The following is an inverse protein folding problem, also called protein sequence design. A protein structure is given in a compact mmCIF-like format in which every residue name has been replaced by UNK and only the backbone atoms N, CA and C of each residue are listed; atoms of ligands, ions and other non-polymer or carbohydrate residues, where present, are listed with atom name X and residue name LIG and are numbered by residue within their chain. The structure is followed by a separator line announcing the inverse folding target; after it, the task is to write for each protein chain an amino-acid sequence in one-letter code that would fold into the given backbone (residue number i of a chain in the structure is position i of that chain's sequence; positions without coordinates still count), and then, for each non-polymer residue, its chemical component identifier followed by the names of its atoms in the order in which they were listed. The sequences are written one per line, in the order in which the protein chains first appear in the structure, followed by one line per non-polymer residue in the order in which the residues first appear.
data_IF_577802100894
#
_entry.id   IF_577802100894
#
_cell.length_a   1.000
_cell.length_b   1.000
_cell.length_c   1.000
_cell.angle_alpha   90.00
_cell.angle_beta   90.00
_cell.angle_gamma   90.00
#
_symmetry.space_group_name_H-M   'P 1'
#
loop_
_entity.id
_entity.type
_entity.pdbx_description
1 polymer ?
#
# COMPACT_ATOMS: atom_id res chain seq x y z
N UNK A 1 20.69 -17.04 21.02
CA UNK A 1 21.49 -16.20 19.69
C UNK A 1 20.68 -15.40 18.78
N UNK A 2 20.72 -14.10 19.05
CA UNK A 2 20.21 -13.17 17.77
C UNK A 2 20.61 -12.96 16.53
N UNK A 3 19.74 -13.42 15.98
CA UNK A 3 20.18 -13.89 14.50
C UNK A 3 20.57 -12.25 13.32
N UNK A 4 20.66 -11.43 13.97
CA UNK A 4 20.92 -10.03 13.12
C UNK A 4 21.92 -9.67 13.86
N UNK A 5 23.26 -8.93 13.53
CA UNK A 5 24.90 -8.28 13.69
C UNK A 5 24.31 -6.48 13.41
N UNK A 6 23.49 -6.22 12.72
CA UNK A 6 23.52 -4.60 12.42
C UNK A 6 21.57 -4.25 11.90
N UNK A 7 21.63 -2.96 12.28
CA UNK A 7 20.85 -2.39 11.72
C UNK A 7 20.64 -2.17 10.17
N UNK A 8 21.33 -2.54 9.23
CA UNK A 8 21.71 -2.68 7.80
C UNK A 8 21.12 -3.96 7.35
N UNK A 9 20.86 -4.83 8.54
CA UNK A 9 20.78 -6.15 8.07
C UNK A 9 19.07 -6.55 7.97
N UNK A 10 18.14 -5.03 8.27
CA UNK A 10 16.99 -4.21 7.80
C UNK A 10 16.76 -3.86 6.28
N UNK A 11 18.04 -3.43 6.34
CA UNK A 11 17.72 -2.67 4.61
C UNK A 11 16.99 -3.14 3.77
N UNK A 12 16.13 -2.82 2.98
CA UNK A 12 15.64 -3.39 1.88
C UNK A 12 15.97 -2.69 0.89
N UNK A 13 16.82 -3.10 -0.53
CA UNK A 13 17.39 -2.72 -1.69
C UNK A 13 15.78 -2.70 -2.92
N UNK A 14 15.70 -1.87 -2.36
CA UNK A 14 14.35 -1.55 -3.90
C UNK A 14 14.87 -0.87 -4.61
N UNK A 15 14.59 -1.08 -6.37
CA UNK A 15 14.48 -0.33 -7.56
C UNK A 15 14.12 0.82 -7.98
N UNK A 16 14.48 2.15 -8.22
CA UNK A 16 13.91 2.92 -8.54
C UNK A 16 12.39 2.43 -9.42
N UNK A 17 12.17 1.38 -10.08
CA UNK A 17 10.49 1.32 -10.40
C UNK A 17 9.51 0.72 -9.26
N UNK A 18 10.07 -0.21 -8.30
CA UNK A 18 9.58 -0.68 -7.05
C UNK A 18 9.40 0.62 -6.50
N UNK A 19 10.29 1.70 -5.81
CA UNK A 19 10.17 2.26 -5.33
C UNK A 19 8.51 3.87 -6.20
N UNK A 20 8.49 3.82 -7.29
CA UNK A 20 7.67 4.72 -7.77
C UNK A 20 6.36 4.15 -7.78
N UNK A 21 6.44 2.82 -7.91
CA UNK A 21 4.80 1.99 -7.54
C UNK A 21 4.72 1.70 -6.25
N UNK A 22 5.82 1.95 -5.34
CA UNK A 22 4.85 2.25 -3.51
C UNK A 22 4.55 3.16 -3.23
N UNK A 23 5.11 4.52 -4.07
CA UNK A 23 4.38 5.74 -3.64
C UNK A 23 2.91 5.86 -4.17
N UNK A 24 2.95 5.34 -6.05
CA UNK A 24 1.48 5.20 -6.24
C UNK A 24 0.30 4.43 -5.08
N UNK A 25 1.00 3.46 -4.58
CA UNK A 25 0.18 2.70 -3.82
C UNK A 25 -0.01 3.62 -2.69
N UNK A 26 1.14 4.23 -1.78
CA UNK A 26 0.11 5.11 -0.95
C UNK A 26 -0.24 6.48 -0.89
N UNK A 27 -0.08 6.98 -2.01
CA UNK A 27 -1.15 7.36 -2.41
C UNK A 27 -2.32 7.42 -3.08
N UNK A 28 -2.46 6.34 -3.45
CA UNK A 28 -4.42 5.46 -2.98
C UNK A 28 -5.11 5.48 -1.94
N UNK A 29 -3.68 4.86 -1.32
CA UNK A 29 -4.25 4.51 0.23
C UNK A 29 -4.74 5.51 0.81
N UNK A 30 -4.17 6.45 1.00
CA UNK A 30 -3.90 7.67 1.51
C UNK A 30 -5.50 8.39 0.76
N UNK A 31 -5.64 8.69 -0.29
CA UNK A 31 -6.69 9.31 -0.81
C UNK A 31 -8.18 8.62 -0.95
N UNK A 32 -7.90 7.30 -1.23
CA UNK A 32 -9.22 6.53 -1.54
C UNK A 32 -9.50 5.40 -0.53
N UNK A 33 -8.33 4.30 0.30
CA UNK A 33 -9.07 3.69 0.97
C UNK A 33 -8.98 4.27 2.56
N UNK A 34 -8.32 5.11 2.96
CA UNK A 34 -8.65 5.64 4.47
C UNK A 34 -9.81 6.47 4.33
N UNK A 35 -10.27 7.29 3.90
CA UNK A 35 -11.20 7.99 3.47
C UNK A 35 -12.61 6.81 3.89
N UNK A 36 -12.52 5.38 3.27
CA UNK A 36 -13.52 4.41 3.46
C UNK A 36 -13.46 3.56 4.16
N UNK A 37 -12.20 3.34 4.92
CA UNK A 37 -11.89 2.44 6.18
C UNK A 37 -13.05 1.68 7.10
N UNK A 38 -13.74 3.03 7.68
CA UNK A 38 -14.81 2.73 8.52
C UNK A 38 -15.75 2.11 8.06
N UNK A 39 -16.02 2.75 6.68
CA UNK A 39 -17.29 2.17 5.94
C UNK A 39 -16.71 0.49 5.53
N UNK A 40 -15.67 -0.06 5.07
CA UNK A 40 -15.37 -1.10 4.86
C UNK A 40 -15.79 -2.06 5.91
N UNK A 41 -15.27 -1.81 7.34
CA UNK A 41 -15.11 -2.32 8.06
C UNK A 41 -16.64 -2.55 9.14
N UNK A 42 -17.18 -1.74 8.68
CA UNK A 42 -18.70 -1.84 9.04
C UNK A 42 -18.99 -2.69 8.40
N UNK A 43 -19.04 -2.71 7.19
CA UNK A 43 -19.81 -3.67 6.11
C UNK A 43 -18.65 -4.80 6.03
N UNK A 44 -18.18 -5.23 6.20
CA UNK A 44 -17.08 -6.16 6.00
C UNK A 44 -17.24 -6.57 4.45
N UNK A 45 -17.10 -5.53 3.29
CA UNK A 45 -16.97 -5.51 1.68
C UNK A 45 -16.26 -4.42 1.09
N UNK A 46 -15.65 -4.60 0.25
CA UNK A 46 -14.92 -3.45 -0.30
C UNK A 46 -15.59 -2.88 -1.42
N UNK A 47 -15.91 -1.64 -1.21
CA UNK A 47 -16.45 -0.95 -2.61
C UNK A 47 -16.10 -1.43 -4.02
N UNK A 48 -16.80 -1.96 -4.94
CA UNK A 48 -16.78 -2.13 -6.47
C UNK A 48 -15.97 -0.83 -6.92
N UNK A 49 -15.82 0.68 -7.07
CA UNK A 49 -15.36 1.35 -7.20
C UNK A 49 -14.20 1.49 -7.06
N UNK A 50 -13.52 1.25 -5.61
CA UNK A 50 -12.60 0.99 -5.06
C UNK A 50 -11.58 0.34 -6.12
N UNK A 51 -11.62 -0.52 -6.68
CA UNK A 51 -11.26 -1.48 -8.17
C UNK A 51 -10.90 -0.69 -9.00
N UNK A 52 -12.08 -0.28 -9.64
CA UNK A 52 -12.25 0.74 -10.56
C UNK A 52 -10.90 1.79 -10.31
N UNK A 53 -11.33 2.61 -9.28
CA UNK A 53 -9.96 3.75 -9.35
C UNK A 53 -8.93 3.14 -9.16
N UNK A 54 -8.55 1.93 -8.41
CA UNK A 54 -7.07 1.40 -8.35
C UNK A 54 -6.67 0.64 -9.94
N UNK A 55 -7.56 0.26 -10.64
CA UNK A 55 -7.30 0.16 -12.08
C UNK A 55 -6.54 1.55 -13.26
N UNK A 56 -7.47 2.64 -12.99
CA UNK A 56 -7.21 4.14 -13.55
C UNK A 56 -5.47 4.43 -12.83
N UNK A 57 -5.43 4.21 -11.92
CA UNK A 57 -4.00 4.40 -10.86
C UNK A 57 -2.67 3.04 -11.72
N UNK A 58 -3.17 2.55 -12.47
CA UNK A 58 -2.24 1.25 -12.82
C UNK A 58 -2.22 0.19 -12.04
N UNK A 59 -2.76 -0.05 -10.80
CA UNK A 59 -2.58 -0.70 -9.62
C UNK A 59 -4.03 -2.29 -9.68
#
# INVERSE_FOLDING_TARGET
MFPFNSVSDFSIIITYEEELLRQKIKNFVKNELENRIKQIEDTGSIPDELFRIAAKHGL
#
